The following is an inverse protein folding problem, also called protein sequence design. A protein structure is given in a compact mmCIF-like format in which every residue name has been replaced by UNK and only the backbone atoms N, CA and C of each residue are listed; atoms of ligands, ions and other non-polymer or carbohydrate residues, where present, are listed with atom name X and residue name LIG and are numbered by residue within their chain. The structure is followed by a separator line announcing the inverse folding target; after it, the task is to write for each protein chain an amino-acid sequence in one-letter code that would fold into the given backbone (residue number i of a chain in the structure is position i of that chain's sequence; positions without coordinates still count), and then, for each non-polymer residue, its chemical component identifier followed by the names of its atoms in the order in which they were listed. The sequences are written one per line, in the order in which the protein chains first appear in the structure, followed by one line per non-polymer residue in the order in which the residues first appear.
data_IF_591458097067
#
_entry.id   IF_591458097067
#
_cell.length_a   1.000
_cell.length_b   1.000
_cell.length_c   1.000
_cell.angle_alpha   90.00
_cell.angle_beta   90.00
_cell.angle_gamma   90.00
#
_symmetry.space_group_name_H-M   'P 1'
#
loop_
_entity.id
_entity.type
_entity.pdbx_description
1 polymer ?
#
# COMPACT_ATOMS: atom_id res chain seq x y z
N UNK A 1 1.23 64.19 24.32
CA UNK A 1 0.98 63.80 22.71
C UNK A 1 2.14 62.95 21.92
N UNK A 2 0.93 62.18 21.34
CA UNK A 2 0.85 60.51 20.76
C UNK A 2 1.49 59.35 20.30
N UNK A 3 1.27 58.63 20.13
CA UNK A 3 1.88 57.33 20.54
C UNK A 3 2.97 57.25 19.36
N UNK A 4 3.47 55.95 19.59
CA UNK A 4 3.88 54.60 18.22
C UNK A 4 3.96 53.16 18.66
N UNK A 5 2.34 52.60 18.42
CA UNK A 5 2.78 51.10 17.96
C UNK A 5 4.30 50.87 17.58
N UNK A 6 4.35 49.85 18.26
CA UNK A 6 5.71 48.99 17.16
C UNK A 6 5.12 47.80 17.32
N UNK A 7 3.82 46.83 16.73
CA UNK A 7 4.21 45.08 15.99
C UNK A 7 4.24 44.19 16.89
N UNK A 8 3.54 43.52 17.43
CA UNK A 8 3.68 41.96 17.25
C UNK A 8 4.14 41.22 16.67
N UNK A 9 5.66 40.60 16.48
CA UNK A 9 5.87 39.83 15.35
C UNK A 9 5.37 38.03 15.96
N UNK A 10 4.44 38.01 15.75
CA UNK A 10 3.96 36.34 15.73
C UNK A 10 4.53 35.50 14.63
N UNK A 11 6.08 34.88 14.82
CA UNK A 11 6.86 33.84 14.04
C UNK A 11 5.75 32.63 13.85
N UNK A 12 4.78 32.54 12.68
CA UNK A 12 4.36 31.41 12.36
C UNK A 12 5.56 30.45 11.77
N UNK A 13 5.89 29.59 12.84
CA UNK A 13 7.21 28.80 12.31
C UNK A 13 6.28 27.54 11.37
N UNK A 14 6.41 28.33 9.74
CA UNK A 14 5.95 26.93 9.30
C UNK A 14 7.21 26.27 9.00
N UNK A 15 6.62 24.90 9.91
CA UNK A 15 7.36 23.48 10.31
C UNK A 15 7.06 23.03 9.10
N UNK A 16 8.31 23.51 8.07
CA UNK A 16 9.00 22.79 6.46
C UNK A 16 9.22 21.01 7.22
N UNK A 17 8.07 20.15 6.10
CA UNK A 17 8.61 18.45 6.51
C UNK A 17 9.68 18.40 6.58
N UNK A 18 10.45 17.72 7.53
CA UNK A 18 11.70 17.03 7.68
C UNK A 18 11.83 15.95 6.49
N UNK A 19 13.49 16.05 5.84
CA UNK A 19 13.10 15.17 4.62
C UNK A 19 13.63 13.89 5.52
N UNK A 20 13.23 13.47 6.18
CA UNK A 20 12.97 12.15 6.86
C UNK A 20 11.66 11.60 6.83
N UNK A 21 10.64 12.55 6.91
CA UNK A 21 9.34 12.08 6.51
C UNK A 21 9.06 11.74 5.40
N UNK A 22 9.47 12.73 4.14
CA UNK A 22 9.00 12.18 3.02
C UNK A 22 10.20 10.77 2.57
N UNK A 23 11.39 10.74 3.44
CA UNK A 23 12.28 9.67 2.90
C UNK A 23 11.28 8.03 3.67
N UNK A 24 11.02 8.47 4.44
CA UNK A 24 9.92 7.04 5.18
C UNK A 24 8.96 6.71 4.05
N UNK A 25 7.94 7.67 3.84
CA UNK A 25 6.94 7.19 2.77
C UNK A 25 7.06 7.10 1.25
N UNK A 26 8.65 7.17 0.94
CA UNK A 26 9.30 7.24 -0.44
C UNK A 26 9.38 5.64 -0.58
N UNK A 27 9.79 5.32 0.36
CA UNK A 27 10.39 3.65 0.64
C UNK A 27 9.70 2.63 0.46
N UNK A 28 8.45 3.09 1.30
CA UNK A 28 7.08 2.53 1.11
C UNK A 28 6.21 1.97 -0.40
N UNK A 29 6.31 3.16 -0.91
CA UNK A 29 6.02 3.21 -1.99
C UNK A 29 6.45 2.12 -3.39
N UNK A 30 7.82 2.07 -3.43
CA UNK A 30 8.56 1.22 -4.04
C UNK A 30 8.69 -0.42 -3.63
N UNK A 31 8.52 -0.22 -2.33
CA UNK A 31 8.15 -1.58 -1.82
C UNK A 31 6.73 -2.52 -2.03
N UNK A 32 5.99 -1.92 -2.50
CA UNK A 32 4.26 -2.29 -2.86
C UNK A 32 4.68 -3.65 -3.81
N UNK A 33 5.53 -2.74 -5.63
CA UNK A 33 5.64 -3.49 -6.23
C UNK A 33 6.61 -4.72 -6.01
N UNK A 34 7.52 -4.73 -5.43
CA UNK A 34 8.27 -5.72 -4.85
C UNK A 34 7.42 -7.04 -4.23
N UNK A 35 6.83 -6.74 -3.21
CA UNK A 35 5.98 -7.36 -2.41
C UNK A 35 4.76 -8.16 -3.33
N UNK A 36 4.32 -7.59 -4.34
CA UNK A 36 2.79 -7.90 -5.30
C UNK A 36 4.10 -8.98 -6.20
N UNK A 37 5.12 -9.64 -6.30
CA UNK A 37 6.17 -10.02 -6.98
C UNK A 37 6.93 -11.07 -5.98
N UNK A 38 7.08 -10.68 -4.57
CA UNK A 38 8.00 -11.79 -3.49
C UNK A 38 7.46 -13.15 -4.01
N UNK A 39 8.43 -13.96 -4.03
CA UNK A 39 8.24 -15.68 -4.37
C UNK A 39 7.53 -15.81 -2.74
N UNK A 40 6.05 -17.02 -3.04
CA UNK A 40 5.76 -17.62 -1.99
C UNK A 40 6.13 -18.76 -2.33
N UNK A 41 7.13 -19.43 -1.25
CA UNK A 41 7.65 -20.91 -1.29
C UNK A 41 6.07 -22.04 -0.78
N UNK A 42 6.16 -23.06 -1.81
CA UNK A 42 5.53 -24.08 -1.63
C UNK A 42 3.26 -23.84 -2.24
N UNK A 43 3.49 -23.02 -2.97
CA UNK A 43 1.95 -22.43 -3.91
C UNK A 43 2.05 -24.07 -4.49
N UNK A 44 1.08 -24.50 -4.53
CA UNK A 44 0.39 -25.41 -6.15
C UNK A 44 1.00 -24.84 -7.48
N UNK A 45 1.32 -25.88 -8.09
CA UNK A 45 2.02 -25.33 -9.85
C UNK A 45 0.91 -25.00 -10.40
N UNK A 46 1.18 -24.74 -11.88
CA UNK A 46 -0.24 -25.17 -12.87
C UNK A 46 -1.02 -23.61 -12.76
N UNK A 47 -2.03 -24.29 -13.76
CA UNK A 47 -3.43 -23.15 -13.31
C UNK A 47 -4.90 -24.02 -11.97
N UNK A 48 -5.49 -22.86 -11.63
CA UNK A 48 -6.31 -22.86 -10.74
C UNK A 48 -7.40 -24.14 -11.24
N UNK A 49 -7.48 -23.99 -11.71
CA UNK A 49 -8.28 -24.79 -12.28
C UNK A 49 -7.88 -27.22 -12.30
N UNK A 50 -6.85 -26.80 -11.88
CA UNK A 50 -6.04 -28.22 -11.64
C UNK A 50 -5.77 -28.35 -10.38
N UNK A 51 -6.36 -27.10 -9.52
CA UNK A 51 -5.80 -27.55 -7.92
C UNK A 51 -6.56 -28.12 -7.55
N UNK A 52 -6.80 -29.10 -6.02
CA UNK A 52 -7.69 -30.13 -5.75
C UNK A 52 -8.34 -29.02 -4.93
N UNK A 53 -8.89 -29.30 -3.93
CA UNK A 53 -9.51 -28.03 -3.18
C UNK A 53 -8.96 -27.57 -1.85
N UNK A 54 -8.14 -29.06 -1.49
CA UNK A 54 -7.17 -29.23 -0.43
C UNK A 54 -6.05 -27.89 -0.77
N UNK A 55 -5.40 -27.93 -1.88
CA UNK A 55 -4.59 -27.17 -2.89
C UNK A 55 -5.19 -25.89 -2.77
N UNK A 56 -6.22 -25.43 -3.21
CA UNK A 56 -6.81 -24.35 -3.25
C UNK A 56 -6.87 -23.79 -1.83
N UNK A 57 -7.49 -24.02 -0.49
CA UNK A 57 -7.38 -23.87 0.78
C UNK A 57 -6.35 -23.69 1.63
N UNK A 58 -5.15 -24.65 1.22
CA UNK A 58 -3.72 -24.23 1.66
C UNK A 58 -3.25 -22.81 0.63
N UNK A 59 -3.37 -22.57 -0.24
CA UNK A 59 -2.32 -21.46 -1.17
C UNK A 59 -3.30 -20.48 -0.23
N UNK A 60 -4.66 -20.57 -0.59
CA UNK A 60 -5.63 -18.50 0.11
C UNK A 60 -4.89 -18.62 0.89
N UNK A 61 -4.66 -19.55 2.00
CA UNK A 61 -4.57 -19.26 3.68
C UNK A 61 -2.81 -18.89 3.44
N UNK A 62 -2.04 -19.47 2.74
CA UNK A 62 -0.40 -18.75 2.42
C UNK A 62 -0.48 -17.03 1.77
N UNK A 63 -0.99 -17.58 0.83
CA UNK A 63 -1.31 -16.08 0.23
C UNK A 63 -1.39 -14.49 0.73
N UNK A 64 -2.76 -15.23 1.71
CA UNK A 64 -3.30 -14.60 3.08
C UNK A 64 -2.50 -13.63 3.64
N UNK A 65 -2.12 -14.96 4.46
CA UNK A 65 -0.81 -14.55 5.65
C UNK A 65 0.36 -14.08 5.25
N UNK A 66 0.78 -14.39 3.54
CA UNK A 66 1.78 -13.72 3.49
C UNK A 66 1.69 -12.46 3.27
N UNK A 67 1.14 -12.06 2.45
CA UNK A 67 0.75 -10.38 2.14
C UNK A 67 -0.02 -9.80 3.46
N UNK A 68 -0.84 -9.96 4.24
CA UNK A 68 -0.73 -9.66 5.53
C UNK A 68 0.43 -8.96 6.24
N UNK A 69 1.50 -10.05 6.30
CA UNK A 69 2.39 -10.27 7.22
C UNK A 69 3.09 -8.82 6.55
N UNK A 70 3.27 -8.71 4.92
CA UNK A 70 4.29 -7.93 4.18
C UNK A 70 3.54 -6.48 4.26
N UNK A 71 1.97 -6.72 3.97
CA UNK A 71 1.07 -4.93 4.00
C UNK A 71 1.50 -4.63 5.34
N UNK A 72 0.48 -5.47 6.05
CA UNK A 72 0.17 -4.75 7.53
C UNK A 72 0.82 -4.25 8.45
N UNK A 73 1.98 -5.47 8.50
CA UNK A 73 3.00 -4.75 9.29
C UNK A 73 3.90 -3.50 8.68
N UNK A 74 3.80 -3.34 7.32
CA UNK A 74 4.68 -2.50 7.03
C UNK A 74 4.00 -0.51 7.57
N UNK A 75 2.58 -1.09 7.57
CA UNK A 75 1.71 0.30 8.06
C UNK A 75 0.98 0.15 9.20
N UNK A 76 1.21 -0.37 9.88
CA UNK A 76 0.00 -0.92 11.29
C UNK A 76 0.57 -0.19 12.38
N UNK A 77 1.55 -0.61 12.74
CA UNK A 77 2.50 -0.54 13.91
C UNK A 77 3.45 1.39 14.30
N UNK A 78 2.78 2.22 13.12
CA UNK A 78 3.38 3.18 12.91
C UNK A 78 2.56 4.45 13.52
N UNK A 79 3.21 5.17 14.55
CA UNK A 79 2.77 6.72 14.89
C UNK A 79 2.50 7.84 13.52
N UNK A 80 1.17 8.03 13.07
CA UNK A 80 1.32 8.59 12.09
C UNK A 80 1.11 10.29 12.69
N UNK A 81 2.11 11.05 12.55
CA UNK A 81 1.72 13.15 12.30
C UNK A 81 0.54 13.47 12.10
N UNK A 82 -0.69 13.08 11.53
CA UNK A 82 -1.68 13.68 11.79
C UNK A 82 -2.95 12.92 10.52
N UNK A 83 -4.39 13.01 10.77
CA UNK A 83 -4.95 12.27 10.11
C UNK A 83 -5.23 12.29 8.98
N UNK A 84 -4.30 13.07 7.78
CA UNK A 84 -4.21 12.83 6.77
C UNK A 84 -3.03 11.73 6.42
N UNK A 85 -2.41 11.55 7.06
CA UNK A 85 -0.77 10.89 6.79
C UNK A 85 -1.33 9.60 6.78
N UNK A 86 -2.01 9.05 7.93
CA UNK A 86 -2.67 7.85 8.51
C UNK A 86 -3.56 7.09 7.43
N UNK A 87 -4.60 7.94 6.79
CA UNK A 87 -5.45 7.97 5.70
C UNK A 87 -4.78 6.94 4.45
N UNK A 88 -3.56 8.05 4.02
CA UNK A 88 -2.96 7.67 2.84
C UNK A 88 -1.90 6.36 3.25
N UNK A 89 -1.60 6.00 4.53
CA UNK A 89 -0.86 4.99 5.03
C UNK A 89 -2.09 3.87 4.95
N UNK A 90 -3.29 3.96 5.24
CA UNK A 90 -4.70 2.54 4.91
C UNK A 90 -4.37 2.84 3.21
N UNK A 91 -4.43 3.70 2.78
CA UNK A 91 -4.68 3.96 1.25
C UNK A 91 -3.57 2.43 0.75
N UNK A 92 -2.59 2.83 0.88
CA UNK A 92 -1.17 2.14 0.50
C UNK A 92 -0.81 0.86 1.10
N UNK A 93 -1.85 0.91 2.25
CA UNK A 93 -2.09 -0.90 3.30
C UNK A 93 -3.01 -1.66 2.25
N UNK A 94 -3.68 -0.92 2.00
CA UNK A 94 -4.95 -1.49 1.03
C UNK A 94 -4.92 -1.78 -0.53
N UNK A 95 -4.27 -0.78 -1.07
CA UNK A 95 -3.34 -1.08 -2.14
C UNK A 95 -2.03 -2.16 -2.01
N UNK A 96 -1.65 -2.18 -1.33
CA UNK A 96 -0.41 -3.43 -1.04
C UNK A 96 -1.14 -5.25 -1.23
N UNK A 97 -2.18 -4.72 -0.06
CA UNK A 97 -2.86 -6.36 -0.13
C UNK A 97 -3.79 -6.63 -1.20
N UNK A 98 -4.49 -5.43 -1.93
CA UNK A 98 -4.91 -6.09 -3.64
C UNK A 98 -4.00 -6.55 -4.29
N UNK A 99 -2.68 -5.76 -4.23
CA UNK A 99 -1.56 -6.10 -5.25
C UNK A 99 -1.09 -7.42 -5.11
N UNK A 100 -0.89 -7.56 -3.85
CA UNK A 100 0.22 -9.27 -3.68
C UNK A 100 -0.72 -10.23 -3.77
N UNK A 101 -2.22 -10.23 -3.44
CA UNK A 101 -2.90 -10.99 -3.82
C UNK A 101 -3.20 -11.04 -5.11
N UNK A 102 -3.86 -10.31 -5.81
CA UNK A 102 -3.48 -10.43 -7.52
C UNK A 102 -2.33 -11.04 -8.34
N UNK A 103 -0.89 -10.86 -7.65
CA UNK A 103 -0.20 -10.92 -8.04
C UNK A 103 0.71 -12.36 -7.87
N UNK A 104 -0.35 -12.77 -6.92
CA UNK A 104 -0.22 -14.73 -6.41
C UNK A 104 -0.83 -15.55 -7.17
N UNK A 105 -2.13 -14.77 -7.54
CA UNK A 105 -3.61 -15.72 -7.93
C UNK A 105 -2.72 -16.27 -9.40
N UNK A 106 -3.01 -17.59 -9.44
CA UNK A 106 -2.96 -17.86 -10.50
C UNK A 106 -4.08 -17.06 -12.43
N UNK A 107 -3.55 -17.29 -13.48
CA UNK A 107 -4.04 -16.51 -14.57
C UNK A 107 -5.43 -16.83 -14.68
N UNK A 108 -5.89 -18.13 -14.55
CA UNK A 108 -7.62 -18.62 -15.02
C UNK A 108 -8.16 -18.49 -13.34
N UNK A 109 -7.79 -17.79 -12.45
CA UNK A 109 -8.55 -17.86 -11.09
C UNK A 109 -9.59 -17.07 -11.49
N UNK A 110 -11.48 -17.29 -11.49
CA UNK A 110 -12.15 -16.63 -12.23
C UNK A 110 -12.51 -15.13 -11.75
N UNK A 111 -12.23 -14.64 -10.70
CA UNK A 111 -12.33 -13.70 -10.29
C UNK A 111 -11.00 -12.59 -10.25
N UNK A 112 -10.18 -12.84 -11.25
CA UNK A 112 -8.43 -12.25 -10.85
C UNK A 112 -9.08 -10.90 -11.68
N UNK A 113 -9.51 -11.08 -13.20
CA UNK A 113 -9.78 -9.23 -14.06
C UNK A 113 -10.41 -8.49 -12.70
N UNK A 114 -11.27 -9.01 -12.32
CA UNK A 114 -12.50 -8.05 -11.58
C UNK A 114 -11.57 -7.51 -10.07
N UNK A 115 -10.57 -8.42 -9.45
CA UNK A 115 -9.78 -8.07 -8.45
C UNK A 115 -8.45 -6.94 -8.82
N UNK A 116 -8.53 -7.16 -10.66
CA UNK A 116 -7.00 -6.19 -10.90
C UNK A 116 -8.01 -4.86 -11.26
N UNK A 117 -9.36 -4.78 -11.73
CA UNK A 117 -10.39 -3.62 -11.73
C UNK A 117 -10.36 -2.86 -10.42
N UNK A 118 -10.40 -4.05 -9.15
CA UNK A 118 -10.45 -3.17 -7.59
C UNK A 118 -8.96 -2.85 -6.86
N UNK A 119 -8.35 -3.56 -7.82
CA UNK A 119 -6.71 -2.54 -7.37
C UNK A 119 -6.41 -1.79 -8.26
N UNK A 120 -6.76 -1.55 -9.20
CA UNK A 120 -6.77 -0.12 -10.30
C UNK A 120 -7.75 0.81 -9.43
N UNK A 121 -8.82 1.39 -8.67
CA UNK A 121 -10.07 1.65 -8.31
C UNK A 121 -8.94 1.81 -7.29
N UNK A 122 -8.07 1.16 -6.08
CA UNK A 122 -7.33 1.67 -4.72
C UNK A 122 -6.38 2.29 -4.97
N UNK A 123 -5.77 1.75 -6.36
CA UNK A 123 -4.87 2.66 -6.50
C UNK A 123 -4.66 4.21 -7.24
N UNK A 124 -5.99 4.89 -7.32
CA UNK A 124 -6.63 5.86 -7.81
C UNK A 124 -7.13 6.69 -6.86
N UNK A 125 -7.85 5.74 -5.83
CA UNK A 125 -8.11 6.41 -4.33
C UNK A 125 -6.70 6.91 -3.53
N UNK A 126 -5.73 5.52 -3.58
CA UNK A 126 -4.57 5.89 -2.80
C UNK A 126 -3.79 7.00 -3.34
N UNK A 127 -3.59 7.55 -4.39
CA UNK A 127 -3.26 8.53 -5.55
C UNK A 127 -3.70 9.60 -5.06
N UNK A 128 -4.84 9.95 -4.83
CA UNK A 128 -6.06 10.96 -4.42
C UNK A 128 -5.73 11.24 -2.94
N UNK A 129 -5.24 10.63 -2.38
CA UNK A 129 -4.69 10.47 -0.54
C UNK A 129 -2.87 11.15 -1.25
N UNK A 130 -2.49 11.16 -2.21
CA UNK A 130 -0.87 11.54 -2.05
C UNK A 130 0.02 10.53 -2.40
N UNK A 131 -0.85 9.19 -2.19
CA UNK A 131 0.59 8.32 -2.47
C UNK A 131 1.90 8.36 -3.65
N UNK A 132 2.57 8.07 -3.22
CA UNK A 132 4.04 7.87 -4.42
C UNK A 132 3.79 6.85 -5.09
N UNK A 133 3.26 5.85 -4.81
CA UNK A 133 3.07 4.53 -5.46
C UNK A 133 3.31 4.73 -7.22
N UNK A 134 4.05 3.84 -7.97
CA UNK A 134 3.90 4.04 -9.21
C UNK A 134 3.00 2.69 -9.69
N UNK A 135 2.51 2.62 -11.01
CA UNK A 135 2.11 2.06 -11.63
C UNK A 135 2.11 1.41 -12.95
N UNK A 136 2.18 -0.01 -13.78
CA UNK A 136 1.44 -1.01 -12.80
C UNK A 136 1.64 -1.88 -12.25
N UNK A 137 0.76 -2.30 -11.35
CA UNK A 137 0.61 -3.02 -10.27
C UNK A 137 -0.19 -4.51 -10.26
N UNK A 138 0.32 -5.62 -10.14
CA UNK A 138 1.56 -6.25 -10.56
C UNK A 138 2.25 -5.80 -11.72
N UNK A 139 3.73 -5.72 -12.00
CA UNK A 139 4.36 -5.25 -12.94
C UNK A 139 4.43 -6.85 -13.40
N UNK A 140 3.18 -7.09 -14.57
CA UNK A 140 3.49 -8.21 -15.10
C UNK A 140 4.53 -8.41 -16.05
#
# INVERSE_FOLDING_TARGET
MNPRLSLVFAIAILAAPTPAAVQAFGQVADSIGYIATAPISGLPKGLYKDWTDDEKGTAFKRIGGFCQFLCVDSFGNTTFPNVAAADRARAEAKLCLQACVVGHLPRDYPNRDAMKEDLRVAYDAARKQGSAVAWPLPKE
#
